data_IF_004707228881
#
_entry.id   IF_004707228881
#
_cell.length_a   1.000
_cell.length_b   1.000
_cell.length_c   1.000
_cell.angle_alpha   90.00
_cell.angle_beta   90.00
_cell.angle_gamma   90.00
#
_symmetry.space_group_name_H-M   'P 1'
#
loop_
_entity.id
_entity.type
_entity.pdbx_description
1 polymer ?
#
# COMPACT_ATOMS: atom_id res chain seq x y z
N UNK A 1 23.64 16.71 8.62
CA UNK A 1 22.03 17.66 7.80
C UNK A 1 21.83 16.66 6.52
N UNK A 2 22.56 16.47 5.36
CA UNK A 2 22.26 15.93 4.57
C UNK A 2 21.64 14.21 4.80
N UNK A 3 22.85 13.76 5.53
CA UNK A 3 22.55 12.08 5.40
C UNK A 3 21.19 11.86 6.54
N UNK A 4 20.60 12.74 7.26
CA UNK A 4 19.05 13.06 7.74
C UNK A 4 18.05 13.39 6.65
N UNK A 5 18.51 13.76 6.17
CA UNK A 5 17.22 14.20 5.13
C UNK A 5 17.07 13.04 4.03
N UNK A 6 18.35 12.71 3.36
CA UNK A 6 18.14 11.25 2.91
C UNK A 6 17.14 10.37 3.05
N UNK A 7 17.65 10.19 4.44
CA UNK A 7 16.68 8.87 5.50
C UNK A 7 15.61 9.42 5.51
N UNK A 8 14.96 10.74 5.91
CA UNK A 8 13.86 11.13 5.55
C UNK A 8 12.96 11.59 4.43
N UNK A 9 13.64 11.48 3.04
CA UNK A 9 12.88 11.20 1.78
C UNK A 9 12.94 9.61 1.51
N UNK A 10 13.81 8.76 1.85
CA UNK A 10 13.86 7.60 1.53
C UNK A 10 12.94 6.52 2.65
N UNK A 11 12.56 6.86 4.00
CA UNK A 11 11.21 7.02 4.33
C UNK A 11 10.44 6.86 3.85
N UNK A 12 9.83 8.16 3.47
CA UNK A 12 8.76 8.72 2.64
C UNK A 12 8.95 8.09 1.85
N UNK A 13 9.35 7.87 0.60
CA UNK A 13 9.19 7.20 -0.29
C UNK A 13 8.94 5.78 -0.63
N UNK A 14 9.69 5.03 0.38
CA UNK A 14 9.38 3.72 0.98
C UNK A 14 7.70 3.23 1.42
N UNK A 15 7.32 4.26 2.17
CA UNK A 15 6.33 4.45 2.94
C UNK A 15 5.03 4.55 1.30
N UNK A 16 5.33 5.48 0.85
CA UNK A 16 3.95 5.57 -0.66
C UNK A 16 4.08 4.20 -1.41
N UNK A 17 5.63 3.59 -1.69
CA UNK A 17 5.66 1.96 -2.45
C UNK A 17 4.60 1.18 -1.69
N UNK A 18 4.76 1.33 -0.33
CA UNK A 18 4.29 0.09 0.46
C UNK A 18 2.78 0.11 0.50
N UNK A 19 2.16 1.57 0.22
CA UNK A 19 1.10 2.09 0.37
C UNK A 19 0.29 1.90 -1.06
N UNK A 20 0.94 1.89 -2.09
CA UNK A 20 0.78 1.53 -3.39
C UNK A 20 0.77 0.10 -3.62
N UNK A 21 1.48 -0.36 -3.24
CA UNK A 21 1.28 -2.01 -3.22
C UNK A 21 0.34 -2.57 -2.66
N UNK A 22 0.24 -1.92 -1.88
CA UNK A 22 -0.83 -2.52 -0.72
C UNK A 22 -2.43 -2.44 -1.29
N UNK A 23 -2.67 -1.48 -1.72
CA UNK A 23 -3.91 -0.73 -2.61
C UNK A 23 -4.10 -1.07 -4.02
N UNK A 24 -2.99 -1.42 -4.31
CA UNK A 24 -3.17 -2.28 -5.90
C UNK A 24 -4.14 -3.82 -5.66
N UNK A 25 -3.01 -4.43 -4.32
CA UNK A 25 -3.67 -5.79 -4.08
C UNK A 25 -5.29 -5.67 -3.27
N UNK A 26 -5.20 -5.09 -2.48
CA UNK A 26 -6.65 -4.57 -1.13
C UNK A 26 -7.80 -4.47 -2.19
N UNK A 27 -7.83 -3.58 -2.98
CA UNK A 27 -8.87 -3.49 -3.73
C UNK A 27 -9.33 -4.25 -4.72
N UNK A 28 -8.58 -5.45 -5.76
CA UNK A 28 -8.91 -6.25 -6.08
C UNK A 28 -9.10 -7.64 -5.38
N UNK A 29 -8.53 -8.07 -4.13
CA UNK A 29 -8.97 -8.56 -2.99
C UNK A 29 -10.20 -8.85 -2.74
N UNK A 30 -10.35 -7.35 -2.45
CA UNK A 30 -12.27 -7.06 -1.79
C UNK A 30 -13.18 -7.39 -3.14
N UNK A 31 -13.03 -6.97 -4.01
CA UNK A 31 -13.55 -7.26 -5.30
C UNK A 31 -14.01 -8.50 -5.68
N UNK A 32 -12.71 -9.45 -5.69
CA UNK A 32 -12.71 -11.02 -5.57
C UNK A 32 -13.31 -11.62 -4.29
N UNK A 33 -13.02 -11.28 -3.53
CA UNK A 33 -13.44 -11.98 -1.99
C UNK A 33 -14.99 -11.41 -2.27
N UNK A 34 -15.58 -10.81 -2.41
CA UNK A 34 -17.26 -10.40 -2.78
C UNK A 34 -17.80 -11.33 -3.74
N UNK A 35 -17.24 -11.37 -4.49
CA UNK A 35 -17.96 -12.61 -5.46
C UNK A 35 -17.77 -13.91 -4.90
N UNK A 36 -16.50 -14.25 -4.06
CA UNK A 36 -16.35 -15.82 -3.60
C UNK A 36 -17.12 -15.98 -2.58
N UNK A 37 -17.74 -14.78 -1.62
CA UNK A 37 -18.17 -14.71 -0.57
C UNK A 37 -19.92 -14.93 -0.65
N UNK A 38 -20.40 -13.94 -1.62
CA UNK A 38 -21.70 -13.60 -2.05
C UNK A 38 -22.34 -14.56 -3.61
N UNK A 39 -21.38 -14.79 -4.29
CA UNK A 39 -21.72 -15.28 -5.56
C UNK A 39 -22.34 -14.23 -7.00
N UNK A 40 -21.68 -13.22 -5.90
CA UNK A 40 -22.38 -11.79 -7.11
C UNK A 40 -20.97 -10.94 -7.42
N UNK A 41 -21.68 -10.33 -8.15
CA UNK A 41 -20.36 -8.72 -8.44
C UNK A 41 -21.19 -8.41 -7.83
N UNK A 42 -19.96 -7.34 -7.43
CA UNK A 42 -20.56 -5.64 -6.73
C UNK A 42 -21.23 -4.91 -7.92
N UNK A 43 -22.58 -4.26 -7.87
CA UNK A 43 -23.05 -3.71 -8.59
C UNK A 43 -23.22 -2.41 -8.14
N UNK A 44 -23.80 -1.31 -8.67
CA UNK A 44 -24.96 -0.19 -8.35
C UNK A 44 -25.86 -0.86 -7.69
N UNK A 45 -26.42 -1.39 -7.81
CA UNK A 45 -28.03 -2.09 -7.26
C UNK A 45 -27.68 -3.14 -5.69
N UNK A 46 -26.27 -3.41 -5.63
CA UNK A 46 -25.88 -4.28 -4.45
C UNK A 46 -27.10 -3.34 -3.32
N UNK A 47 -27.55 -3.95 -2.04
CA UNK A 47 -28.02 -3.84 -0.99
C UNK A 47 -27.58 -2.62 -0.16
N UNK A 48 -27.38 -2.05 0.41
CA UNK A 48 -27.09 -0.73 1.74
C UNK A 48 -26.29 -1.38 2.83
N UNK A 49 -27.01 -2.66 3.43
CA UNK A 49 -26.57 -2.91 4.30
C UNK A 49 -25.76 -3.49 3.79
N UNK A 50 -25.74 -4.36 2.55
CA UNK A 50 -24.54 -5.25 2.29
C UNK A 50 -23.39 -4.59 2.14
N UNK A 51 -23.73 -3.57 1.17
CA UNK A 51 -22.67 -2.53 0.66
C UNK A 51 -21.91 -2.37 2.40
N UNK A 52 -22.83 -1.87 3.20
CA UNK A 52 -22.08 -1.01 4.39
C UNK A 52 -21.39 -2.39 5.61
N UNK A 53 -21.56 -3.41 5.44
CA UNK A 53 -21.36 -4.65 6.06
C UNK A 53 -19.81 -5.17 5.15
N UNK A 54 -19.80 -5.10 3.86
CA UNK A 54 -18.21 -5.46 3.26
C UNK A 54 -17.13 -4.49 3.26
N UNK A 55 -18.07 -3.14 3.78
CA UNK A 55 -17.27 -2.07 3.90
C UNK A 55 -16.48 -2.08 5.29
N UNK A 56 -17.47 -2.05 5.94
CA UNK A 56 -16.91 -2.51 7.75
C UNK A 56 -15.78 -3.62 7.96
N UNK A 57 -16.19 -4.77 7.28
CA UNK A 57 -15.41 -5.62 7.17
C UNK A 57 -14.04 -5.25 6.68
N UNK A 58 -14.28 -4.66 5.49
CA UNK A 58 -12.61 -4.16 4.87
C UNK A 58 -12.23 -3.06 5.76
N UNK A 59 -12.99 -2.32 6.16
CA UNK A 59 -11.89 -0.91 6.91
C UNK A 59 -11.30 -1.64 8.12
N UNK A 60 -12.21 -2.96 8.79
CA UNK A 60 -11.89 -3.67 9.52
C UNK A 60 -10.19 -4.53 9.20
N UNK A 61 -10.18 -5.38 8.19
CA UNK A 61 -9.21 -5.45 7.81
C UNK A 61 -8.13 -4.91 7.24
N UNK A 62 -8.04 -3.83 6.46
CA UNK A 62 -7.33 -2.66 6.02
C UNK A 62 -6.72 -2.18 7.37
N UNK A 63 -7.53 -1.79 8.86
CA UNK A 63 -6.67 -1.33 9.75
C UNK A 63 -6.04 -2.76 10.63
N UNK A 64 -6.12 -3.69 10.84
CA UNK A 64 -5.31 -4.65 11.47
C UNK A 64 -4.19 -4.89 9.96
N UNK A 65 -4.02 -4.00 9.03
CA UNK A 65 -2.38 -4.51 7.97
C UNK A 65 -2.01 -3.42 8.65
N UNK A 66 -2.53 -2.08 9.14
CA UNK A 66 -1.46 -0.89 9.43
C UNK A 66 0.21 -0.97 9.69
N UNK A 67 0.02 -1.88 11.23
CA UNK A 67 1.52 -2.07 11.75
C UNK A 67 2.23 -2.65 10.95
N UNK A 68 1.48 -3.71 10.15
CA UNK A 68 2.37 -4.85 9.19
C UNK A 68 2.93 -3.87 8.16
N UNK A 69 1.78 -3.05 7.20
CA UNK A 69 2.27 -1.96 5.99
C UNK A 69 3.62 -1.46 6.60
N UNK A 70 3.47 -0.56 7.78
CA UNK A 70 4.33 0.36 8.72
C UNK A 70 6.17 -0.70 8.76
N UNK A 71 5.74 -1.72 8.97
CA UNK A 71 7.09 -2.77 9.47
C UNK A 71 7.46 -2.78 7.66
N UNK A 72 6.64 -3.50 6.74
CA UNK A 72 7.28 -3.41 5.48
C UNK A 72 7.92 -2.23 4.82
N UNK A 73 7.17 -1.06 5.33
CA UNK A 73 7.94 0.30 4.83
C UNK A 73 9.23 0.54 5.37
N UNK A 74 8.97 0.29 6.92
CA UNK A 74 10.76 0.69 7.42
C UNK A 74 11.74 -0.21 7.12
N UNK A 75 11.06 -1.66 6.47
CA UNK A 75 12.50 -2.42 6.37
C UNK A 75 12.59 -2.19 4.34
N UNK A 76 12.25 -1.83 3.87
CA UNK A 76 11.95 -1.42 2.51
C UNK A 76 13.24 0.56 2.34
N UNK A 77 13.27 0.96 3.76
CA UNK A 77 14.57 2.17 3.60
C UNK A 77 15.49 1.92 3.23
N UNK A 78 16.20 0.73 4.32
CA UNK A 78 17.55 0.65 2.93
C UNK A 78 17.77 0.42 1.59
N UNK A 79 16.78 0.13 0.96
CA UNK A 79 16.84 -0.96 -0.46
C UNK A 79 16.18 0.48 -1.12
N UNK A 80 15.45 1.24 -1.23
CA UNK A 80 15.03 2.66 -1.33
C UNK A 80 16.35 3.19 -1.70
N UNK A 81 16.75 4.07 -0.39
CA UNK A 81 17.96 4.73 -0.17
C UNK A 81 18.95 4.15 -1.61
N UNK A 82 19.76 2.64 -1.56
CA UNK A 82 20.61 2.41 -2.36
C UNK A 82 19.96 2.54 -3.56
N UNK A 83 18.43 2.61 -4.11
CA UNK A 83 18.50 2.95 -5.37
C UNK A 83 18.50 4.57 -5.46
N UNK A 84 18.27 5.27 -4.56
CA UNK A 84 18.37 6.24 -4.78
C UNK A 84 19.96 7.16 -4.91
N UNK A 85 20.94 6.50 -3.88
CA UNK A 85 22.05 6.60 -4.34
C UNK A 85 22.63 5.93 -5.78
N UNK A 86 22.03 4.91 -6.40
CA UNK A 86 22.63 4.79 -7.88
C UNK A 86 22.10 5.34 -8.48
N UNK A 87 20.69 6.10 -8.36
CA UNK A 87 20.14 7.09 -9.91
C UNK A 87 21.19 8.24 -9.33
N UNK A 88 21.66 8.30 -8.61
CA UNK A 88 21.90 9.72 -8.16
C UNK A 88 23.86 9.86 -8.98
N UNK A 89 24.26 8.64 -8.79
CA UNK A 89 25.56 8.11 -9.48
C UNK A 89 25.23 8.50 -11.02
N UNK A 90 24.33 7.69 -11.84
CA UNK A 90 24.04 7.47 -13.11
C UNK A 90 23.65 8.98 -13.51
N UNK A 91 22.83 9.78 -13.29
CA UNK A 91 23.06 11.33 -13.80
C UNK A 91 23.95 11.98 -13.51
N UNK A 92 25.22 12.16 -12.65
CA UNK A 92 26.51 12.51 -13.19
C UNK A 92 27.37 12.12 -13.90
N UNK A 93 27.10 10.92 -14.25
CA UNK A 93 27.92 10.04 -15.28
C UNK A 93 27.22 10.67 -16.84
N UNK A 94 25.83 11.24 -16.48
CA UNK A 94 25.06 11.97 -18.55
C UNK A 94 25.58 12.78 -18.42
#
# INVERSE_FOLDING_TARGET
MAKIKSFGLAGTLSYIVTELVFWTLALPGVWIGYHQTTGEWLSIETDRAQLLGLAAAFITGVRFMVPIRMGVALALVPSIKQLLEQRKVDRNEA
#
